data_IF_649953267250
#
_entry.id   IF_649953267250
#
_cell.length_a   1.000
_cell.length_b   1.000
_cell.length_c   1.000
_cell.angle_alpha   90.00
_cell.angle_beta   90.00
_cell.angle_gamma   90.00
#
_symmetry.space_group_name_H-M   'P 1'
#
loop_
_entity.id
_entity.type
_entity.pdbx_description
1 polymer ?
#
# COMPACT_ATOMS: atom_id res chain seq x y z
N UNK A 1 -13.26 8.70 -16.03
CA UNK A 1 -12.37 9.48 -15.41
C UNK A 1 -13.29 10.39 -14.39
N UNK A 2 -14.13 10.76 -14.37
CA UNK A 2 -14.92 11.66 -13.40
C UNK A 2 -15.51 10.45 -12.05
N UNK A 3 -15.63 9.59 -12.54
CA UNK A 3 -16.54 8.71 -11.59
C UNK A 3 -14.79 7.77 -10.45
N UNK A 4 -13.97 7.76 -10.69
CA UNK A 4 -12.57 7.14 -10.08
C UNK A 4 -12.17 8.74 -9.16
N UNK A 5 -12.49 9.78 -10.10
CA UNK A 5 -11.88 10.83 -9.36
C UNK A 5 -13.08 11.08 -8.30
N UNK A 6 -14.44 11.37 -8.24
CA UNK A 6 -15.09 11.36 -6.93
C UNK A 6 -15.14 10.45 -6.12
N UNK A 7 -14.21 9.13 -6.41
CA UNK A 7 -14.70 8.27 -5.58
C UNK A 7 -13.41 8.57 -4.65
N UNK A 8 -12.10 8.71 -4.79
CA UNK A 8 -10.93 8.98 -3.99
C UNK A 8 -10.95 10.38 -3.51
N UNK A 9 -12.07 11.52 -3.94
CA UNK A 9 -12.41 12.66 -3.50
C UNK A 9 -13.28 12.29 -2.10
N UNK A 10 -14.15 11.53 -2.51
CA UNK A 10 -15.11 11.12 -1.39
C UNK A 10 -14.56 10.11 -0.13
N UNK A 11 -13.51 9.45 -0.40
CA UNK A 11 -12.77 8.70 0.24
C UNK A 11 -11.71 9.72 1.62
N UNK A 12 -11.26 10.66 0.76
CA UNK A 12 -10.66 11.56 1.23
C UNK A 12 -11.48 12.57 2.47
N UNK A 13 -12.37 12.51 1.86
CA UNK A 13 -13.17 13.53 3.23
C UNK A 13 -14.02 12.72 4.21
N UNK A 14 -13.84 11.18 4.15
CA UNK A 14 -14.59 10.43 5.20
C UNK A 14 -13.51 10.64 6.37
N UNK A 15 -11.93 11.30 6.13
CA UNK A 15 -11.32 11.81 7.43
C UNK A 15 -11.13 13.05 7.39
N UNK A 16 -11.66 13.76 6.95
CA UNK A 16 -11.40 15.39 7.13
C UNK A 16 -12.69 15.77 7.94
N UNK A 17 -12.29 16.71 9.15
CA UNK A 17 -12.97 16.89 10.01
C UNK A 17 -12.78 18.56 9.77
N UNK A 18 -13.96 19.49 10.89
CA UNK A 18 -13.45 20.67 10.50
C UNK A 18 -12.46 20.89 12.41
N UNK A 19 -11.30 21.85 11.57
CA UNK A 19 -10.67 22.40 12.26
C UNK A 19 -10.63 23.75 13.02
N UNK A 20 -10.84 23.91 14.30
CA UNK A 20 -11.28 25.44 14.83
C UNK A 20 -9.63 26.17 14.82
N UNK A 21 -9.68 26.92 14.49
CA UNK A 21 -8.25 27.78 14.65
C UNK A 21 -8.34 29.22 15.44
N UNK A 22 -7.86 29.99 16.11
CA UNK A 22 -7.53 31.15 16.60
C UNK A 22 -6.58 32.34 15.44
N UNK A 23 -7.07 33.25 14.97
CA UNK A 23 -6.68 34.15 14.46
C UNK A 23 -5.79 35.28 15.27
N UNK A 24 -3.88 34.74 15.10
CA UNK A 24 -3.31 35.93 16.40
C UNK A 24 -2.69 36.68 15.70
N UNK A 25 -2.99 38.02 15.79
CA UNK A 25 -2.24 39.28 14.87
C UNK A 25 -0.65 39.09 15.03
N UNK A 26 -0.10 39.30 13.90
CA UNK A 26 1.27 39.83 13.81
C UNK A 26 1.90 40.73 15.34
N UNK A 27 2.98 40.49 15.46
CA UNK A 27 4.20 41.44 16.56
C UNK A 27 3.29 40.34 17.81
N UNK A 28 2.12 39.57 18.31
CA UNK A 28 2.25 38.74 19.32
C UNK A 28 3.12 37.93 20.08
N UNK A 29 3.08 38.61 21.14
CA UNK A 29 4.10 37.81 22.19
C UNK A 29 3.53 36.38 22.36
N UNK A 30 4.53 35.81 22.48
CA UNK A 30 4.34 34.32 23.17
C UNK A 30 5.56 33.55 23.76
N UNK A 31 5.43 33.00 24.98
CA UNK A 31 6.51 32.06 24.94
C UNK A 31 6.92 30.96 24.40
N UNK A 32 8.30 30.81 24.25
CA UNK A 32 8.46 29.93 23.39
C UNK A 32 9.11 28.23 24.94
N UNK A 33 9.40 27.01 23.86
CA UNK A 33 9.70 26.01 25.15
C UNK A 33 10.77 26.42 26.15
N UNK A 34 11.59 27.26 25.85
CA UNK A 34 12.26 27.86 27.02
C UNK A 34 12.03 28.66 28.18
N UNK A 35 10.58 28.89 27.84
CA UNK A 35 9.62 30.21 28.49
C UNK A 35 10.79 31.34 28.32
N UNK A 36 10.88 31.59 26.69
CA UNK A 36 11.73 33.06 26.59
C UNK A 36 10.62 33.65 25.46
N UNK A 37 10.39 34.57 25.97
CA UNK A 37 9.04 35.76 25.15
C UNK A 37 9.88 35.75 23.67
N UNK A 38 9.23 35.20 22.38
CA UNK A 38 9.29 35.31 21.09
C UNK A 38 7.75 36.05 20.53
N UNK A 39 8.16 36.28 19.60
CA UNK A 39 7.22 36.88 18.89
C UNK A 39 6.99 35.59 17.73
N UNK A 40 5.38 35.40 17.30
CA UNK A 40 4.94 34.51 16.36
C UNK A 40 5.13 34.64 15.34
N UNK A 41 4.80 36.08 14.39
CA UNK A 41 5.21 36.42 13.17
C UNK A 41 5.19 37.83 13.07
N UNK A 42 6.34 38.59 12.52
CA UNK A 42 6.36 39.83 12.64
C UNK A 42 5.49 40.69 11.51
N UNK A 43 5.33 39.84 10.62
CA UNK A 43 4.62 40.00 8.92
C UNK A 43 3.49 39.90 8.90
N UNK A 44 2.61 39.06 9.12
CA UNK A 44 1.62 38.47 8.92
C UNK A 44 0.57 38.14 10.26
N UNK A 45 -0.49 38.16 10.36
CA UNK A 45 -1.26 37.04 11.11
C UNK A 45 -1.36 35.74 10.74
N UNK A 46 -0.69 34.68 12.08
CA UNK A 46 -0.93 32.99 11.98
C UNK A 46 -2.34 32.50 12.44
N UNK A 47 -3.06 31.97 11.55
CA UNK A 47 -3.95 30.92 12.69
C UNK A 47 -3.38 29.70 13.37
N UNK A 48 -3.68 29.70 14.40
CA UNK A 48 -3.44 28.57 15.29
C UNK A 48 -4.50 27.48 15.81
N UNK A 49 -4.29 26.89 15.61
CA UNK A 49 -5.02 25.19 15.95
C UNK A 49 -5.80 25.54 17.37
N UNK A 50 -6.58 25.25 17.57
CA UNK A 50 -6.83 24.91 19.18
C UNK A 50 -6.61 23.26 19.32
N UNK A 51 -6.52 23.15 20.45
CA UNK A 51 -5.55 21.95 21.20
C UNK A 51 -6.21 20.60 20.30
N UNK A 52 -7.81 20.49 20.17
CA UNK A 52 -8.15 19.27 19.68
C UNK A 52 -8.53 19.21 18.32
N UNK A 53 -7.94 20.39 17.94
CA UNK A 53 -8.28 20.35 16.40
C UNK A 53 -7.25 19.96 15.77
N UNK A 54 -6.05 19.91 16.42
CA UNK A 54 -4.39 20.10 16.37
C UNK A 54 -4.27 18.69 16.62
N UNK A 55 -5.04 17.93 17.50
CA UNK A 55 -4.94 16.51 17.82
C UNK A 55 -5.76 16.31 16.54
N UNK A 56 -7.23 16.58 16.38
CA UNK A 56 -7.90 15.82 15.18
C UNK A 56 -7.36 15.62 14.05
N UNK A 57 -6.86 16.58 13.56
CA UNK A 57 -5.89 16.99 12.11
C UNK A 57 -4.60 16.36 11.97
N UNK A 58 -3.98 15.64 13.42
CA UNK A 58 -2.95 14.87 13.66
C UNK A 58 -3.37 13.25 12.76
N UNK A 59 -4.89 13.40 14.27
CA UNK A 59 -5.01 11.71 13.95
C UNK A 59 -5.82 11.63 12.76
N UNK A 60 -6.31 12.63 11.93
CA UNK A 60 -7.10 12.46 10.37
C UNK A 60 -5.77 11.73 9.26
N UNK A 61 -4.77 12.46 9.79
CA UNK A 61 -3.55 12.53 8.61
C UNK A 61 -2.90 11.17 8.76
N UNK A 62 -2.76 11.14 10.16
CA UNK A 62 -2.22 9.37 10.60
C UNK A 62 -3.29 8.53 9.50
N UNK A 63 -4.32 8.63 9.98
CA UNK A 63 -5.71 7.26 9.64
C UNK A 63 -5.57 7.39 8.28
N UNK A 64 -5.42 8.47 7.50
CA UNK A 64 -5.10 8.70 5.81
C UNK A 64 -4.20 8.18 5.42
N UNK A 65 -2.88 8.41 5.79
CA UNK A 65 -1.63 7.84 5.81
C UNK A 65 -1.78 6.21 6.13
N UNK A 66 -2.16 5.69 7.18
CA UNK A 66 -2.13 4.59 7.21
C UNK A 66 -3.08 3.83 6.32
N UNK A 67 -4.44 4.66 5.84
CA UNK A 67 -5.19 4.00 4.81
C UNK A 67 -4.34 3.79 3.53
N UNK A 68 -3.67 3.96 2.77
CA UNK A 68 -2.98 4.63 1.87
C UNK A 68 -1.51 3.47 1.60
N UNK A 69 -1.12 3.62 3.21
CA UNK A 69 -0.36 2.52 3.32
C UNK A 69 -1.17 0.68 3.12
N UNK A 70 -2.29 0.56 3.39
CA UNK A 70 -3.09 -0.21 3.20
C UNK A 70 -3.32 -0.83 2.19
N UNK A 71 -3.77 0.20 1.09
CA UNK A 71 -3.60 -0.12 0.01
C UNK A 71 -2.57 -0.35 -0.90
N UNK A 72 -1.77 0.13 -0.91
CA UNK A 72 -0.03 -0.43 -1.58
C UNK A 72 -0.02 -1.72 -0.89
N UNK A 73 0.17 -1.74 0.21
CA UNK A 73 0.26 -3.12 0.89
C UNK A 73 -0.56 -4.46 0.12
N UNK A 74 -1.52 -4.04 0.78
CA UNK A 74 -2.99 -5.17 -0.35
C UNK A 74 -2.23 -5.28 -2.23
N UNK A 75 -2.52 -3.97 -2.75
CA UNK A 75 -1.50 -4.24 -4.31
C UNK A 75 -0.29 -5.30 -4.07
N UNK A 76 0.20 -4.64 -3.54
CA UNK A 76 1.59 -5.80 -3.01
C UNK A 76 1.70 -7.34 -2.29
N UNK A 77 0.62 -7.71 -1.97
CA UNK A 77 -0.14 -9.09 -1.64
C UNK A 77 -0.27 -9.45 -2.73
N UNK A 78 -1.48 -8.54 -3.12
CA UNK A 78 -2.39 -9.22 -4.94
C UNK A 78 -0.89 -9.83 -5.80
N UNK A 79 -0.11 -8.78 -6.17
CA UNK A 79 1.13 -9.98 -6.55
C UNK A 79 1.82 -10.83 -5.94
N UNK A 80 1.87 -10.85 -5.08
CA UNK A 80 2.55 -12.38 -3.97
C UNK A 80 1.21 -13.34 -4.47
N UNK A 81 0.10 -13.08 -3.82
CA UNK A 81 -0.17 -14.24 -4.37
C UNK A 81 -0.53 -14.83 -5.18
N UNK A 82 -0.53 -14.10 -6.75
CA UNK A 82 -0.88 -14.56 -7.51
C UNK A 82 0.38 -15.69 -8.38
N UNK A 83 1.60 -14.70 -7.90
CA UNK A 83 2.98 -15.49 -8.07
C UNK A 83 3.20 -16.84 -7.17
N UNK A 84 2.24 -16.72 -5.94
CA UNK A 84 2.10 -18.19 -4.88
C UNK A 84 1.28 -19.07 -6.02
N UNK A 85 0.16 -18.57 -6.18
CA UNK A 85 -0.90 -19.29 -7.27
C UNK A 85 -0.34 -19.76 -7.86
N UNK A 86 0.96 -19.54 -9.37
CA UNK A 86 1.11 -19.77 -10.34
C UNK A 86 2.37 -20.96 -10.16
N UNK A 87 3.36 -20.20 -9.07
CA UNK A 87 4.49 -21.36 -8.20
C UNK A 87 3.41 -22.78 -7.88
N UNK A 88 2.33 -22.82 -7.00
CA UNK A 88 1.62 -23.99 -7.01
C UNK A 88 1.09 -24.84 -7.84
N UNK A 89 0.63 -24.01 -9.10
CA UNK A 89 -0.13 -24.58 -10.13
C UNK A 89 1.10 -25.44 -10.93
N UNK A 90 2.33 -24.93 -10.97
CA UNK A 90 3.61 -25.51 -11.44
C UNK A 90 3.88 -26.82 -11.06
N UNK A 91 4.20 -26.59 -10.08
CA UNK A 91 4.37 -27.91 -9.03
C UNK A 91 3.49 -29.14 -9.35
N UNK A 92 2.18 -28.38 -8.98
CA UNK A 92 0.94 -29.52 -9.58
C UNK A 92 1.61 -30.15 -10.65
N UNK A 93 1.48 -29.58 -12.03
CA UNK A 93 1.37 -30.02 -13.35
C UNK A 93 2.90 -30.70 -13.28
N UNK A 94 3.67 -30.41 -12.64
CA UNK A 94 5.16 -31.20 -12.30
C UNK A 94 5.10 -32.60 -11.73
N UNK A 95 3.94 -31.94 -11.06
CA UNK A 95 4.00 -33.84 -10.40
C UNK A 95 2.67 -34.94 -10.99
N UNK A 96 1.89 -34.04 -11.75
CA UNK A 96 1.22 -34.64 -12.99
C UNK A 96 1.80 -35.50 -14.41
N UNK A 97 2.73 -34.57 -14.37
CA UNK A 97 3.88 -35.13 -15.38
C UNK A 97 4.19 -36.21 -14.79
N UNK A 98 4.73 -36.28 -13.87
CA UNK A 98 6.12 -37.65 -12.75
C UNK A 98 4.86 -38.83 -12.86
N UNK A 99 3.54 -38.76 -12.34
CA UNK A 99 2.62 -39.50 -12.52
C UNK A 99 2.24 -40.36 -13.56
N UNK A 100 1.76 -39.47 -14.70
CA UNK A 100 2.03 -39.98 -15.39
C UNK A 100 2.93 -41.00 -16.12
N UNK A 101 3.98 -40.24 -16.34
CA UNK A 101 5.61 -41.17 -16.65
C UNK A 101 5.85 -42.06 -15.95
N UNK A 102 5.69 -42.28 -14.75
CA UNK A 102 5.55 -43.44 -13.50
C UNK A 102 4.29 -44.41 -13.91
N UNK A 103 3.77 -44.02 -14.30
CA UNK A 103 2.57 -44.77 -14.55
C UNK A 103 2.68 -45.63 -16.11
N UNK A 104 3.80 -45.03 -16.85
CA UNK A 104 4.29 -45.78 -18.18
C UNK A 104 3.73 -45.36 -19.45
N UNK A 105 2.99 -44.14 -19.25
CA UNK A 105 2.27 -43.21 -19.91
C UNK A 105 3.09 -42.50 -20.83
N UNK A 106 2.53 -42.07 -22.47
CA UNK A 106 3.76 -41.25 -22.59
C UNK A 106 3.09 -39.32 -22.52
N UNK A 107 3.96 -38.47 -22.37
CA UNK A 107 4.10 -37.74 -21.79
C UNK A 107 4.97 -36.74 -23.20
N UNK A 108 4.53 -35.49 -23.72
CA UNK A 108 4.99 -34.73 -24.22
C UNK A 108 6.38 -34.44 -23.86
N UNK A 109 7.83 -34.01 -24.78
CA UNK A 109 8.98 -33.91 -24.42
C UNK A 109 9.50 -31.97 -23.84
N UNK A 110 8.18 -31.84 -24.15
CA UNK A 110 8.29 -30.42 -23.54
C UNK A 110 7.66 -30.08 -22.31
N UNK A 111 7.15 -31.38 -21.99
CA UNK A 111 6.85 -31.53 -20.43
C UNK A 111 7.36 -32.49 -19.64
N UNK A 112 8.03 -33.29 -20.16
CA UNK A 112 9.59 -34.33 -19.83
C UNK A 112 10.76 -33.15 -19.41
N UNK A 113 10.59 -32.12 -20.49
CA UNK A 113 12.39 -31.63 -20.01
C UNK A 113 11.90 -30.39 -18.82
N UNK A 114 10.64 -29.67 -18.61
CA UNK A 114 9.33 -29.07 -17.45
C UNK A 114 10.24 -30.06 -16.28
N UNK A 115 9.95 -30.91 -15.77
CA UNK A 115 10.33 -31.93 -14.81
C UNK A 115 11.64 -32.06 -14.99
N UNK A 116 12.44 -32.48 -15.61
CA UNK A 116 14.04 -32.64 -15.47
C UNK A 116 14.63 -31.25 -15.36
N UNK A 117 14.22 -29.89 -15.50
CA UNK A 117 14.39 -28.72 -14.90
C UNK A 117 13.98 -28.43 -13.92
N UNK A 118 12.95 -28.63 -13.21
CA UNK A 118 12.46 -28.70 -12.19
C UNK A 118 13.13 -29.58 -11.28
N UNK A 119 13.95 -30.95 -11.36
CA UNK A 119 14.42 -31.81 -10.32
C UNK A 119 14.96 -33.49 -11.42
N UNK A 120 16.19 -32.82 -11.78
CA UNK A 120 16.36 -34.37 -12.61
C UNK A 120 16.52 -35.93 -11.97
N UNK A 121 16.48 -35.75 -10.50
CA UNK A 121 16.38 -36.95 -9.39
C UNK A 121 15.46 -37.46 -9.97
N UNK A 122 14.47 -36.31 -9.82
CA UNK A 122 12.65 -37.31 -10.15
C UNK A 122 12.64 -37.20 -11.34
N UNK A 123 12.93 -36.68 -12.22
CA UNK A 123 13.08 -37.05 -13.46
C UNK A 123 13.27 -38.60 -13.94
N UNK A 124 14.59 -38.86 -13.72
CA UNK A 124 15.35 -40.33 -13.52
C UNK A 124 14.45 -41.14 -13.23
N UNK A 125 14.03 -40.82 -11.64
CA UNK A 125 12.84 -41.99 -11.07
C UNK A 125 11.55 -42.07 -12.26
N UNK A 126 11.35 -41.10 -12.25
CA UNK A 126 9.92 -40.86 -13.54
C UNK A 126 10.03 -41.81 -14.51
N UNK A 127 11.81 -41.80 -14.98
CA UNK A 127 11.79 -42.69 -16.42
C UNK A 127 12.26 -44.45 -16.14
N UNK A 128 13.08 -44.10 -14.53
CA UNK A 128 12.95 -46.16 -14.56
C UNK A 128 11.45 -46.53 -14.08
N UNK A 129 10.71 -45.55 -13.20
CA UNK A 129 9.03 -46.49 -13.27
C UNK A 129 8.45 -46.42 -14.69
N UNK A 130 8.64 -45.59 -15.03
CA UNK A 130 7.94 -45.55 -16.81
C UNK A 130 8.17 -47.17 -17.52
N UNK A 131 9.36 -47.14 -17.47
CA UNK A 131 10.38 -48.16 -18.51
C UNK A 131 9.63 -49.59 -17.20
N UNK A 132 9.49 -49.69 -16.27
CA UNK A 132 9.61 -50.61 -15.51
C UNK A 132 7.47 -51.18 -15.53
N UNK A 133 6.88 -50.23 -15.47
CA UNK A 133 5.39 -49.73 -15.54
C UNK A 133 4.80 -50.37 -17.34
N UNK A 134 6.19 -49.86 -18.19
CA UNK A 134 5.92 -50.33 -19.50
C UNK A 134 5.52 -52.07 -19.85
N UNK A 135 6.71 -52.41 -18.90
CA UNK A 135 6.99 -53.46 -19.27
C UNK A 135 5.79 -54.65 -18.69
N UNK A 136 4.67 -54.13 -18.16
CA UNK A 136 3.53 -54.73 -17.54
C UNK A 136 2.83 -54.28 -18.03
N UNK A 137 2.51 -53.37 -19.12
CA UNK A 137 1.16 -52.73 -19.63
C UNK A 137 0.88 -53.02 -20.89
N UNK A 138 -0.28 -53.57 -20.93
CA UNK A 138 -0.83 -53.62 -22.36
C UNK A 138 -1.32 -52.08 -23.16
N UNK A 139 -1.80 -51.75 -22.74
CA UNK A 139 -2.01 -50.27 -23.22
C UNK A 139 -0.83 -48.87 -22.39
N UNK A 140 -0.42 -48.22 -23.38
CA UNK A 140 0.08 -46.84 -23.03
C UNK A 140 -0.78 -45.49 -23.47
N UNK A 141 -1.21 -44.67 -22.60
CA UNK A 141 -1.79 -43.86 -23.32
C UNK A 141 -0.82 -42.91 -23.72
N UNK A 142 -1.56 -41.49 -24.47
CA UNK A 142 -0.35 -40.40 -24.33
C UNK A 142 -1.08 -39.28 -23.99
N UNK A 143 -0.33 -38.64 -23.04
CA UNK A 143 -0.79 -37.31 -22.58
C UNK A 143 -1.34 -36.19 -23.78
N UNK A 144 -1.73 -35.33 -23.17
CA UNK A 144 -1.50 -34.11 -24.07
C UNK A 144 -0.68 -32.64 -22.95
N UNK A 145 0.04 -32.17 -23.37
CA UNK A 145 0.68 -30.96 -22.07
C UNK A 145 0.13 -30.56 -21.04
N UNK A 146 0.46 -30.30 -20.07
CA UNK A 146 0.32 -29.99 -19.19
C UNK A 146 0.63 -28.37 -18.91
N UNK A 147 1.53 -27.92 -20.13
CA UNK A 147 0.98 -26.28 -20.37
C UNK A 147 0.30 -25.97 -21.27
N UNK A 148 0.19 -24.84 -21.38
CA UNK A 148 -0.58 -23.99 -22.49
C UNK A 148 -0.18 -22.83 -22.45
N UNK A 149 0.11 -22.54 -24.03
CA UNK A 149 0.58 -21.18 -24.19
C UNK A 149 -0.12 -19.44 -24.32
N UNK A 150 -1.34 -19.94 -24.28
CA UNK A 150 -1.85 -19.19 -23.85
C UNK A 150 -2.45 -19.02 -22.01
N UNK A 151 -2.44 -19.80 -21.50
CA UNK A 151 -2.51 -19.46 -20.31
C UNK A 151 -1.43 -18.91 -19.87
N UNK A 152 0.04 -19.14 -20.14
CA UNK A 152 1.14 -18.19 -19.72
C UNK A 152 1.13 -16.80 -20.30
N UNK A 153 0.84 -16.84 -21.10
CA UNK A 153 0.68 -15.10 -21.55
C UNK A 153 -0.14 -14.39 -20.97
N UNK A 154 -1.79 -15.10 -20.32
CA UNK A 154 -2.44 -14.12 -19.95
C UNK A 154 -2.11 -13.72 -18.34
N UNK A 155 -1.38 -15.08 -17.68
CA UNK A 155 -0.62 -14.87 -16.75
C UNK A 155 0.10 -13.82 -16.10
N UNK A 156 1.01 -14.29 -17.59
CA UNK A 156 2.17 -12.43 -18.02
C UNK A 156 1.72 -11.25 -18.08
N UNK A 157 0.38 -11.10 -18.35
CA UNK A 157 -0.25 -9.80 -18.40
C UNK A 157 -1.07 -9.51 -17.45
N UNK A 158 -1.71 -10.68 -16.80
CA UNK A 158 -2.14 -10.55 -15.32
C UNK A 158 -0.66 -9.43 -14.44
N UNK A 159 0.28 -10.32 -14.38
CA UNK A 159 1.13 -9.97 -13.71
C UNK A 159 1.82 -8.51 -14.27
N UNK A 160 1.82 -8.20 -15.12
CA UNK A 160 2.19 -6.66 -15.94
C UNK A 160 1.05 -5.80 -14.86
N UNK A 161 -0.10 -6.59 -15.15
CA UNK A 161 -1.37 -5.03 -14.77
C UNK A 161 -1.35 -5.27 -13.03
N UNK A 162 -0.87 -6.36 -12.21
CA UNK A 162 -0.29 -6.03 -10.91
C UNK A 162 0.74 -5.41 -10.56
N UNK A 163 1.39 -5.48 -11.02
CA UNK A 163 2.78 -4.61 -10.88
C UNK A 163 2.17 -3.19 -11.04
N UNK A 164 1.96 -3.08 -12.18
CA UNK A 164 1.83 -1.39 -12.60
C UNK A 164 0.53 -1.20 -11.42
N UNK A 165 -0.26 -1.40 -10.89
CA UNK A 165 -1.33 -1.32 -9.53
C UNK A 165 -0.67 -1.26 -8.83
N UNK A 166 0.52 -2.07 -8.16
CA UNK A 166 1.24 -1.75 -7.15
C UNK A 166 1.90 -0.63 -7.03
N UNK A 167 2.72 -0.09 -8.04
CA UNK A 167 3.51 1.33 -8.39
C UNK A 167 2.84 1.96 -8.45
N UNK A 168 2.02 2.27 -9.17
CA UNK A 168 0.40 3.73 -8.86
C UNK A 168 0.27 3.32 -7.79
N UNK A 169 0.16 2.76 -6.79
CA UNK A 169 -0.19 2.58 -5.57
C UNK A 169 0.59 3.60 -4.60
N UNK A 170 1.95 2.83 -4.72
CA UNK A 170 2.68 3.95 -3.96
C UNK A 170 3.36 5.06 -4.57
N UNK A 171 3.54 5.21 -5.88
CA UNK A 171 3.62 6.52 -5.95
C UNK A 171 2.21 7.59 -5.92
N UNK A 172 1.50 7.25 -5.85
CA UNK A 172 0.72 8.08 -5.62
C UNK A 172 0.07 8.35 -4.10
N UNK A 173 1.18 8.05 -3.33
CA UNK A 173 0.96 8.24 -1.44
C UNK A 173 1.61 9.51 -1.54
N UNK A 174 2.51 10.21 -1.89
CA UNK A 174 2.63 11.57 -2.01
C UNK A 174 1.96 12.64 -2.45
N UNK A 175 1.31 12.62 -3.97
CA UNK A 175 0.71 13.04 -4.42
C UNK A 175 -0.81 13.25 -3.56
N UNK A 176 -1.59 11.97 -3.19
CA UNK A 176 -2.48 11.74 -2.08
C UNK A 176 -2.46 12.68 -1.19
N UNK A 177 -1.24 12.51 -0.36
CA UNK A 177 -1.12 13.76 1.27
C UNK A 177 -1.13 14.34 0.70
N UNK A 178 -0.43 15.30 -0.28
CA UNK A 178 -0.86 16.73 -0.70
C UNK A 178 -1.85 16.96 -0.99
N UNK A 179 -2.89 16.93 -1.81
CA UNK A 179 -4.07 16.56 -1.84
C UNK A 179 -4.75 16.79 -0.42
N UNK A 180 -4.89 16.05 0.54
CA UNK A 180 -5.04 15.95 1.99
C UNK A 180 -5.34 17.08 2.46
N UNK A 181 -3.51 17.68 2.49
CA UNK A 181 -3.47 18.48 3.31
C UNK A 181 -3.96 19.86 2.65
N UNK A 182 -4.10 19.85 1.82
CA UNK A 182 -4.74 21.10 1.10
C UNK A 182 -6.37 21.37 1.21
N UNK A 183 -6.96 20.18 1.80
CA UNK A 183 -8.22 20.01 1.76
C UNK A 183 -8.21 20.30 3.20
N UNK A 184 -7.18 19.59 4.30
CA UNK A 184 -7.27 19.61 5.75
C UNK A 184 -7.59 21.49 5.98
N UNK A 185 -6.23 21.96 5.17
CA UNK A 185 -6.45 23.59 5.11
C UNK A 185 -7.74 24.65 4.79
N UNK A 186 -8.53 23.81 3.74
CA UNK A 186 -9.72 24.22 3.37
C UNK A 186 -11.24 23.92 4.52
N UNK A 187 -10.78 22.82 5.60
CA UNK A 187 -11.41 22.88 6.86
C UNK A 187 -11.13 23.79 7.98
N UNK A 188 -10.24 24.47 8.10
CA UNK A 188 -10.10 25.28 9.20
C UNK A 188 -11.08 26.17 8.84
N UNK A 189 -11.68 26.44 10.52
CA UNK A 189 -12.34 27.70 10.93
C UNK A 189 -12.01 28.46 11.35
N UNK A 190 -11.85 29.64 11.41
CA UNK A 190 -11.60 30.58 12.54
C UNK A 190 -12.63 31.48 13.75
N UNK A 191 -12.26 31.24 14.78
CA UNK A 191 -12.94 31.29 16.11
C UNK A 191 -13.33 32.66 16.21
N UNK A 192 -13.81 33.31 16.68
CA UNK A 192 -13.45 34.94 17.43
C UNK A 192 -12.37 34.72 18.30
N UNK A 193 -12.15 36.06 18.34
CA UNK A 193 -10.37 36.42 19.50
C UNK A 193 -10.83 36.99 20.63
N UNK A 194 -11.99 37.64 20.73
CA UNK A 194 -12.29 38.73 21.78
C UNK A 194 -12.24 38.93 23.12
N UNK A 195 -12.32 36.83 23.12
CA UNK A 195 -11.77 36.85 24.90
C UNK A 195 -10.82 35.90 24.69
N UNK A 196 -9.49 35.69 24.10
CA UNK A 196 -8.82 34.68 23.81
C UNK A 196 -7.18 35.79 25.06
N UNK A 197 -6.62 35.26 25.45
CA UNK A 197 -5.37 35.77 25.76
C UNK A 197 -4.07 35.11 25.53
N UNK A 198 -3.71 35.50 24.11
CA UNK A 198 -3.08 35.09 24.07
C UNK A 198 -1.47 34.99 24.62
N UNK A 199 -1.26 35.81 25.42
CA UNK A 199 0.40 35.50 26.35
C UNK A 199 0.03 34.75 26.98
N UNK A 200 -0.72 33.69 27.16
CA UNK A 200 -0.82 32.12 27.96
C UNK A 200 -0.31 31.38 26.35
N UNK A 201 -0.26 31.32 25.54
CA UNK A 201 0.23 30.43 24.43
C UNK A 201 1.54 29.71 24.30
N UNK A 202 2.05 28.86 24.21
CA UNK A 202 3.00 28.74 24.02
C UNK A 202 3.52 28.08 22.57
N UNK A 203 4.89 28.02 22.19
CA UNK A 203 5.35 27.48 20.84
C UNK A 203 6.13 26.32 21.56
N UNK A 204 5.55 24.83 20.71
CA UNK A 204 5.94 24.19 21.18
C UNK A 204 7.21 23.41 19.71
N UNK A 205 8.41 23.44 20.00
CA UNK A 205 9.37 22.71 18.81
C UNK A 205 8.76 21.37 18.94
N UNK A 206 8.31 20.90 17.49
CA UNK A 206 8.31 19.41 17.35
C UNK A 206 9.61 18.81 16.16
N UNK A 207 10.74 19.04 17.18
CA UNK A 207 11.35 18.13 15.69
C UNK A 207 12.42 19.62 15.23
N UNK A 208 13.11 19.51 14.49
CA UNK A 208 13.54 19.93 13.50
C UNK A 208 12.95 20.93 12.65
N UNK A 209 11.95 21.02 12.37
CA UNK A 209 11.30 21.24 11.29
C UNK A 209 9.71 21.93 11.09
N UNK A 210 9.05 21.92 12.59
CA UNK A 210 7.58 23.02 13.09
C UNK A 210 7.62 22.78 14.66
N UNK A 211 7.34 24.61 14.41
CA UNK A 211 7.15 25.00 15.36
C UNK A 211 5.02 24.61 15.39
N UNK A 212 5.34 23.88 16.57
CA UNK A 212 3.66 23.79 16.34
C UNK A 212 3.27 24.88 17.74
N UNK A 213 1.97 25.48 17.78
CA UNK A 213 1.90 26.16 19.09
C UNK A 213 0.82 25.49 19.56
N UNK A 214 0.98 25.39 20.99
CA UNK A 214 -0.33 24.63 22.23
C UNK A 214 -1.00 25.88 23.07
N UNK A 215 -2.23 26.16 22.51
CA UNK A 215 -2.60 26.80 24.07
C UNK A 215 -2.96 26.53 25.39
N UNK A 216 -2.17 27.18 26.16
CA UNK A 216 -2.09 26.15 28.06
C UNK A 216 -3.46 26.36 28.36
N UNK A 217 -4.18 25.94 28.62
CA UNK A 217 -5.42 25.50 28.97
C UNK A 217 -5.52 25.30 30.40
N UNK A 218 -4.64 25.15 31.02
CA UNK A 218 -3.93 24.51 32.19
C UNK A 218 -3.71 26.01 33.37
N UNK A 219 -5.03 26.17 34.15
CA UNK A 219 -5.38 26.55 34.96
C UNK A 219 -5.04 25.84 36.05
#
# INVERSE_FOLDING_TARGET
>A
MEAVTNKVANHMLSFIHTYEAYRVPKGTKVKNSNGEETVLSEDEDVLVLTEKSTEQMNKDKNEYVTSLEIKANMAQERTKIEAEKKDAMDKAKIMAVFRNMANGDMVPPSDERKLLEYDDKMYQAAKSLQYLSRINKEKIKKKSSEWDEDEEKAYEEKMKILHENEREARESIGSNMEVFEAKQRKHIVELPNENVDFSKMRTLKVGDLFEGIIFDFMI
#
